data_IF_010543445814
#
_entry.id   IF_010543445814
#
_cell.length_a   1.000
_cell.length_b   1.000
_cell.length_c   1.000
_cell.angle_alpha   90.00
_cell.angle_beta   90.00
_cell.angle_gamma   90.00
#
_symmetry.space_group_name_H-M   'P 1'
#
loop_
_entity.id
_entity.type
_entity.pdbx_description
1 polymer ?
#
# COMPACT_ATOMS: atom_id res chain seq x y z
N UNK A 1 -4.93 23.80 -1.08
CA UNK A 1 -6.14 24.35 -1.10
C UNK A 1 -6.98 23.97 -0.23
N UNK A 2 -7.72 24.26 0.98
CA UNK A 2 -8.65 23.56 1.78
C UNK A 2 -10.21 23.99 0.79
N UNK A 3 -10.98 22.35 1.12
CA UNK A 3 -12.33 22.32 -0.10
C UNK A 3 -12.75 22.43 1.19
N UNK A 4 -13.83 23.65 1.99
CA UNK A 4 -14.41 24.00 2.60
C UNK A 4 -15.64 24.43 2.12
N UNK A 5 -16.97 23.61 2.42
CA UNK A 5 -18.23 24.54 1.96
C UNK A 5 -18.98 25.24 3.12
N UNK A 6 -18.83 26.54 2.94
CA UNK A 6 -18.60 27.64 3.78
C UNK A 6 -20.24 27.78 4.58
N UNK A 7 -21.38 27.50 3.56
CA UNK A 7 -22.45 27.20 3.80
C UNK A 7 -22.88 26.20 5.16
N UNK A 8 -22.36 24.98 5.22
CA UNK A 8 -22.43 23.78 6.03
C UNK A 8 -21.46 23.47 7.02
N UNK A 9 -20.30 24.54 6.66
CA UNK A 9 -18.95 23.78 7.67
C UNK A 9 -18.75 22.62 7.23
N UNK A 10 -18.78 22.30 6.19
CA UNK A 10 -17.92 20.45 5.86
C UNK A 10 -16.62 21.13 5.38
N UNK A 11 -15.91 20.35 5.58
CA UNK A 11 -14.82 20.04 4.97
C UNK A 11 -14.63 18.54 4.21
N UNK A 12 -13.74 19.37 3.12
CA UNK A 12 -13.53 18.09 2.01
C UNK A 12 -12.03 17.51 1.85
N UNK A 13 -12.23 16.20 1.57
CA UNK A 13 -10.57 15.35 1.55
C UNK A 13 -10.41 15.04 0.00
N UNK A 14 -9.51 15.72 -1.04
CA UNK A 14 -9.47 15.36 -2.42
C UNK A 14 -8.22 14.88 -2.12
N UNK A 15 -7.92 13.49 -2.76
CA UNK A 15 -6.23 12.73 -3.36
C UNK A 15 -6.56 13.63 -4.78
N UNK A 16 -5.63 14.76 -4.94
CA UNK A 16 -5.53 15.21 -5.90
C UNK A 16 -4.49 14.50 -7.05
N UNK A 17 -3.54 13.62 -6.83
CA UNK A 17 -2.57 12.56 -7.83
C UNK A 17 -2.55 11.31 -6.83
N UNK A 18 -3.55 10.14 -7.50
CA UNK A 18 -3.10 9.09 -8.14
C UNK A 18 -1.94 8.27 -8.00
N UNK A 19 -1.67 7.82 -6.97
CA UNK A 19 0.17 7.19 -6.54
C UNK A 19 0.09 6.45 -7.91
N UNK A 20 0.54 6.70 -8.88
CA UNK A 20 0.84 5.47 -9.65
C UNK A 20 2.51 4.36 -9.47
N UNK A 21 2.48 3.00 -10.17
CA UNK A 21 4.08 2.39 -10.21
C UNK A 21 4.81 2.73 -11.44
N UNK A 22 6.08 1.84 -11.52
CA UNK A 22 6.75 2.11 -12.40
C UNK A 22 6.06 1.63 -13.66
N UNK A 23 5.17 0.89 -13.71
CA UNK A 23 4.51 0.31 -15.04
C UNK A 23 3.11 1.13 -15.33
N UNK A 24 2.99 1.95 -14.64
CA UNK A 24 1.49 2.97 -14.93
C UNK A 24 0.44 2.03 -14.14
N UNK A 25 -0.02 1.75 -13.10
CA UNK A 25 -1.01 1.12 -12.55
C UNK A 25 -1.01 1.57 -11.21
N UNK A 26 -2.08 2.28 -10.70
CA UNK A 26 -2.55 2.18 -9.61
C UNK A 26 -1.99 1.77 -8.41
N UNK A 27 -1.34 2.70 -7.34
CA UNK A 27 -0.30 1.98 -6.43
C UNK A 27 -1.19 0.99 -5.10
N UNK A 28 -2.70 1.84 -4.91
CA UNK A 28 -3.75 0.84 -4.39
C UNK A 28 -4.03 -0.64 -4.89
N UNK A 29 -3.61 -0.81 -5.86
CA UNK A 29 -3.76 -2.57 -6.77
C UNK A 29 -2.50 -3.14 -6.37
N UNK A 30 -1.26 -2.81 -5.62
CA UNK A 30 0.01 -3.10 -5.15
C UNK A 30 -0.76 -3.96 -4.38
N UNK A 31 0.29 -5.79 -4.57
CA UNK A 31 -0.47 -6.82 -3.53
C UNK A 31 0.94 -7.29 -3.13
N UNK A 32 1.49 -7.49 -1.71
CA UNK A 32 2.31 -8.09 -1.61
C UNK A 32 2.75 -9.16 -2.04
N UNK A 33 4.12 -9.83 -2.79
CA UNK A 33 4.50 -10.92 -2.84
C UNK A 33 4.40 -12.01 -1.88
N UNK A 34 4.17 -11.97 -0.58
CA UNK A 34 4.20 -12.84 0.54
C UNK A 34 3.19 -12.01 1.03
N UNK A 35 1.16 -12.14 1.32
CA UNK A 35 1.10 -12.05 2.08
C UNK A 35 0.84 -12.26 3.46
N UNK A 36 0.42 -11.89 4.22
CA UNK A 36 0.37 -11.94 5.64
C UNK A 36 -0.03 -11.69 6.49
N UNK A 37 -0.69 -12.49 7.58
CA UNK A 37 -2.56 -11.92 8.12
C UNK A 37 -1.83 -10.75 9.10
N UNK A 38 -3.29 -10.04 9.25
CA UNK A 38 -2.96 -8.75 10.17
C UNK A 38 -2.27 -9.16 11.99
N UNK A 39 -1.51 -8.57 12.21
CA UNK A 39 -0.78 -8.80 13.55
C UNK A 39 0.12 -9.93 13.41
N UNK A 40 0.23 -10.53 12.20
CA UNK A 40 1.28 -11.57 12.29
C UNK A 40 2.71 -11.23 11.94
N UNK A 41 3.86 -12.04 12.60
CA UNK A 41 5.10 -11.63 12.36
C UNK A 41 5.17 -11.46 10.79
N UNK A 42 5.43 -10.22 10.19
CA UNK A 42 5.89 -9.78 9.17
C UNK A 42 7.64 -10.31 8.88
N UNK A 43 8.65 -10.00 10.02
CA UNK A 43 9.70 -10.69 9.85
C UNK A 43 9.93 -11.81 9.83
N UNK A 44 9.29 -12.49 10.44
CA UNK A 44 9.49 -14.37 10.35
C UNK A 44 8.85 -14.61 8.81
N UNK A 45 8.18 -14.30 8.66
CA UNK A 45 7.88 -14.17 6.91
C UNK A 45 8.54 -13.94 6.02
N UNK A 46 9.38 -12.73 5.93
CA UNK A 46 10.18 -12.15 5.13
C UNK A 46 11.41 -12.91 5.21
N UNK A 47 11.79 -13.85 6.43
CA UNK A 47 12.91 -14.82 6.54
C UNK A 47 13.36 -15.54 6.13
N UNK A 48 11.71 -16.07 5.86
CA UNK A 48 11.27 -17.76 5.65
C UNK A 48 11.33 -18.00 3.93
N UNK A 49 10.65 -16.58 3.53
CA UNK A 49 10.96 -16.39 1.97
C UNK A 49 12.24 -16.29 1.34
N UNK A 50 13.00 -15.48 1.99
CA UNK A 50 14.34 -15.17 1.78
C UNK A 50 14.95 -16.54 1.74
N UNK A 51 14.86 -17.55 2.85
CA UNK A 51 15.98 -18.54 2.76
C UNK A 51 15.06 -19.40 1.78
N UNK A 52 14.06 -19.77 1.49
CA UNK A 52 13.76 -20.46 -0.30
C UNK A 52 14.02 -20.15 -1.02
N UNK A 53 13.93 -18.63 -1.70
CA UNK A 53 14.93 -18.20 -2.58
C UNK A 53 16.38 -18.41 -2.47
N UNK A 54 17.16 -18.63 -1.71
CA UNK A 54 18.26 -18.87 -1.37
C UNK A 54 18.63 -20.42 -2.04
N UNK A 55 18.19 -20.98 -1.18
CA UNK A 55 17.60 -22.16 -1.58
C UNK A 55 17.54 -22.88 -2.55
N UNK A 56 16.79 -22.49 -3.87
CA UNK A 56 16.33 -23.05 -4.72
C UNK A 56 17.51 -21.80 -6.20
N UNK A 57 18.16 -21.11 -5.75
CA UNK A 57 19.49 -20.64 -6.82
C UNK A 57 20.30 -21.58 -6.45
#
# INVERSE_FOLDING_TARGET
FPLRLDRSGLELQYSAEPVYDVQDRPRWLLEPDVPVPDGADILAAGLAEARRLIAAA
#
